data_IF_326575249846
#
_entry.id   IF_326575249846
#
_cell.length_a   1.000
_cell.length_b   1.000
_cell.length_c   1.000
_cell.angle_alpha   90.00
_cell.angle_beta   90.00
_cell.angle_gamma   90.00
#
_symmetry.space_group_name_H-M   'P 1'
#
loop_
_entity.id
_entity.type
_entity.pdbx_description
1 polymer ?
#
# COMPACT_ATOMS: atom_id res chain seq x y z
N UNK A 1 42.80 -34.71 -2.88
CA UNK A 1 41.52 -33.84 -3.78
C UNK A 1 40.85 -33.55 -2.27
N UNK A 2 41.13 -31.94 -1.95
CA UNK A 2 40.28 -30.99 -1.48
C UNK A 2 39.03 -30.72 -1.89
N UNK A 3 38.06 -31.21 -1.21
CA UNK A 3 36.48 -30.98 -1.14
C UNK A 3 36.12 -29.67 -0.46
N UNK A 4 36.74 -28.65 -0.93
CA UNK A 4 36.35 -27.43 -0.24
C UNK A 4 35.63 -26.40 -1.57
N UNK A 5 34.75 -25.64 -0.90
CA UNK A 5 34.15 -24.58 -2.15
C UNK A 5 32.74 -24.97 -3.06
N UNK A 6 31.77 -25.47 -1.92
CA UNK A 6 30.30 -25.06 -2.30
C UNK A 6 30.35 -23.93 -1.00
N UNK A 7 30.41 -22.85 -2.02
CA UNK A 7 30.09 -21.85 -1.38
C UNK A 7 28.99 -21.43 -0.50
N UNK A 8 28.94 -21.45 0.59
CA UNK A 8 28.10 -20.58 1.59
C UNK A 8 27.36 -19.07 0.92
N UNK A 9 26.50 -19.25 -0.31
CA UNK A 9 26.37 -18.52 -0.82
C UNK A 9 25.39 -17.89 0.19
N UNK A 10 25.64 -16.66 0.76
CA UNK A 10 24.81 -15.72 1.84
C UNK A 10 23.36 -15.54 1.09
N UNK A 11 21.96 -16.30 1.71
CA UNK A 11 21.28 -16.20 0.89
C UNK A 11 20.90 -14.76 1.00
N UNK A 12 20.25 -14.13 -0.31
CA UNK A 12 20.35 -12.48 -0.05
C UNK A 12 19.35 -12.42 1.18
N UNK A 13 19.93 -11.03 1.54
CA UNK A 13 19.32 -10.26 2.23
C UNK A 13 18.39 -9.86 2.16
N UNK A 14 16.82 -10.28 2.13
CA UNK A 14 15.67 -9.84 1.93
C UNK A 14 15.58 -8.37 2.54
N UNK A 15 16.28 -7.22 1.45
CA UNK A 15 16.09 -5.68 2.46
C UNK A 15 14.43 -5.30 2.47
N UNK A 16 13.87 -5.64 3.35
CA UNK A 16 12.62 -5.54 3.20
C UNK A 16 12.14 -4.06 3.07
N UNK A 17 11.17 -3.49 2.27
CA UNK A 17 11.44 -2.32 1.59
C UNK A 17 10.48 -1.53 2.67
N UNK A 18 10.76 -0.92 3.31
CA UNK A 18 10.35 0.29 4.46
C UNK A 18 9.84 1.15 3.76
N UNK A 19 10.02 1.95 2.68
CA UNK A 19 9.38 3.06 2.21
C UNK A 19 8.35 2.83 1.86
N UNK A 20 8.39 1.60 1.29
CA UNK A 20 7.01 1.38 0.46
C UNK A 20 5.96 0.72 1.71
N UNK A 21 5.88 -0.04 2.50
CA UNK A 21 5.46 0.08 3.85
C UNK A 21 4.84 0.96 4.64
N UNK A 22 5.65 1.84 4.37
CA UNK A 22 5.32 3.10 5.22
C UNK A 22 4.33 3.84 4.57
N UNK A 23 4.08 3.96 3.04
CA UNK A 23 3.49 4.26 1.94
C UNK A 23 2.16 4.03 2.14
N UNK A 24 2.02 2.57 2.08
CA UNK A 24 0.97 1.53 2.15
C UNK A 24 0.54 1.42 3.15
N UNK A 25 0.83 1.98 4.47
CA UNK A 25 0.09 2.11 6.15
C UNK A 25 -0.34 3.43 6.20
N UNK A 26 0.23 4.34 5.34
CA UNK A 26 -0.23 5.79 5.25
C UNK A 26 -1.24 6.00 4.63
N UNK A 27 -1.45 5.09 3.28
CA UNK A 27 -2.48 5.22 2.59
C UNK A 27 -3.64 4.57 2.96
N UNK A 28 -3.43 3.62 3.82
CA UNK A 28 -4.45 2.57 5.04
C UNK A 28 -5.07 3.93 5.95
N UNK A 29 -4.17 4.67 6.18
CA UNK A 29 -4.64 5.81 7.87
C UNK A 29 -5.97 6.79 6.69
N UNK A 30 -4.76 6.97 6.00
CA UNK A 30 -5.78 8.27 4.62
C UNK A 30 -7.05 8.05 4.91
N UNK A 31 -7.59 6.65 4.18
CA UNK A 31 -8.84 6.07 3.76
C UNK A 31 -9.34 5.36 4.78
N UNK A 32 -9.14 5.55 6.01
CA UNK A 32 -10.17 5.28 7.27
C UNK A 32 -10.53 7.04 7.44
N UNK A 33 -9.87 8.06 7.34
CA UNK A 33 -9.88 8.97 7.85
C UNK A 33 -10.90 9.97 6.95
N UNK A 34 -10.73 9.55 5.82
CA UNK A 34 -11.98 9.99 4.44
C UNK A 34 -13.33 10.18 4.89
N UNK A 35 -14.13 8.75 5.48
CA UNK A 35 -15.21 8.72 5.79
C UNK A 35 -15.72 9.99 6.93
N UNK A 36 -16.69 10.35 6.99
CA UNK A 36 -17.44 11.77 8.00
C UNK A 36 -18.00 10.69 8.66
N UNK A 37 -17.18 9.95 9.69
CA UNK A 37 -17.27 9.06 10.95
C UNK A 37 -18.49 10.02 11.99
N UNK A 38 -18.62 11.08 11.54
CA UNK A 38 -19.13 12.03 12.70
C UNK A 38 -21.00 12.51 11.80
N UNK A 39 -21.10 12.04 10.84
CA UNK A 39 -22.28 12.51 10.24
C UNK A 39 -22.40 14.08 10.08
N UNK A 40 -21.47 14.44 10.03
CA UNK A 40 -21.26 16.06 10.10
C UNK A 40 -22.31 16.51 8.42
N UNK A 41 -21.88 15.99 7.50
CA UNK A 41 -22.55 15.89 5.99
C UNK A 41 -21.45 16.50 5.38
N UNK A 42 -20.90 17.05 5.74
CA UNK A 42 -19.72 17.71 5.15
C UNK A 42 -19.37 17.49 3.94
N UNK A 43 -19.62 18.07 2.78
CA UNK A 43 -19.01 17.17 1.67
C UNK A 43 -17.28 17.52 1.42
N UNK A 44 -16.79 16.42 1.54
CA UNK A 44 -15.42 16.01 1.19
C UNK A 44 -15.06 16.47 -0.28
N UNK A 45 -14.13 16.83 -0.94
CA UNK A 45 -13.99 17.32 -2.40
C UNK A 45 -13.20 15.57 -2.76
N UNK A 46 -14.28 15.22 -4.12
CA UNK A 46 -13.68 14.00 -4.48
C UNK A 46 -12.23 13.46 -4.97
N UNK A 47 -11.48 14.40 -5.18
CA UNK A 47 -10.50 14.64 -5.10
C UNK A 47 -9.69 14.00 -4.35
N UNK A 48 -9.94 13.98 -3.08
CA UNK A 48 -9.24 13.51 -1.70
C UNK A 48 -9.18 11.76 -2.12
N UNK A 49 -10.38 10.94 -2.69
CA UNK A 49 -10.16 9.58 -2.93
C UNK A 49 -9.29 9.47 -3.85
N UNK A 50 -8.25 10.33 -4.70
CA UNK A 50 -7.17 9.89 -5.30
C UNK A 50 -5.78 9.63 -4.27
N UNK A 51 -5.92 10.25 -3.47
CA UNK A 51 -4.77 10.28 -2.48
C UNK A 51 -4.12 9.10 -2.50
N UNK A 52 -5.06 7.83 -1.79
CA UNK A 52 -4.23 6.76 -1.61
C UNK A 52 -4.05 5.54 -2.39
N UNK A 53 -4.67 6.02 -4.27
CA UNK A 53 -4.21 5.32 -5.42
C UNK A 53 -2.76 6.03 -5.74
N UNK A 54 -2.46 7.39 -5.40
CA UNK A 54 -1.05 8.20 -5.57
C UNK A 54 -0.10 7.54 -4.57
N UNK A 55 -0.44 7.16 -3.11
CA UNK A 55 0.42 6.73 -2.32
C UNK A 55 0.92 5.52 -2.55
N UNK A 56 -0.14 4.40 -3.38
CA UNK A 56 0.17 3.30 -3.59
C UNK A 56 1.17 3.11 -4.56
N UNK A 57 0.50 4.51 -5.53
CA UNK A 57 1.98 4.20 -7.06
C UNK A 57 3.13 5.03 -6.37
N UNK A 58 3.10 5.87 -5.52
CA UNK A 58 4.88 6.28 -5.10
C UNK A 58 5.52 4.90 -4.07
N UNK A 59 4.77 4.17 -3.65
CA UNK A 59 5.23 3.25 -3.05
C UNK A 59 5.61 1.83 -4.00
N UNK A 60 5.05 1.81 -4.90
CA UNK A 60 5.19 0.92 -6.26
C UNK A 60 6.45 1.65 -7.21
N UNK A 61 6.67 2.62 -7.40
CA UNK A 61 8.32 3.73 -7.76
C UNK A 61 9.13 3.32 -6.45
N UNK A 62 8.65 3.25 -5.80
CA UNK A 62 10.13 3.07 -4.03
C UNK A 62 10.66 1.85 -4.18
N UNK A 63 9.27 0.96 -4.04
CA UNK A 63 9.49 -0.33 -4.69
C UNK A 63 10.43 -1.35 -5.27
N UNK A 64 10.12 -0.60 -7.46
CA UNK A 64 11.35 -0.95 -8.46
C UNK A 64 12.20 -0.29 -8.26
N UNK A 65 12.05 0.93 -7.65
CA UNK A 65 13.77 1.34 -7.29
C UNK A 65 14.80 0.26 -6.71
N UNK A 66 14.22 -0.19 -5.96
CA UNK A 66 14.91 -0.79 -4.81
C UNK A 66 14.93 -2.30 -4.97
N UNK A 67 14.56 -2.49 -6.47
CA UNK A 67 14.58 -4.38 -7.10
C UNK A 67 14.01 -5.09 -6.25
N UNK A 68 12.35 -4.36 -5.95
CA UNK A 68 11.29 -5.29 -5.29
C UNK A 68 9.79 -5.35 -6.38
N UNK A 69 10.47 -6.31 -7.59
CA UNK A 69 8.75 -5.85 -8.42
C UNK A 69 7.34 -6.52 -8.18
N UNK A 70 7.85 -7.15 -7.08
CA UNK A 70 6.07 -7.94 -6.52
C UNK A 70 6.19 -6.85 -5.24
N UNK A 71 6.94 -6.28 -4.55
CA UNK A 71 6.32 -5.31 -3.58
C UNK A 71 5.75 -3.80 -4.68
N UNK A 72 6.24 -3.43 -5.59
CA UNK A 72 5.50 -2.79 -6.72
C UNK A 72 4.15 -2.95 -6.65
N UNK A 73 3.77 -4.00 -7.22
CA UNK A 73 2.39 -4.59 -8.18
C UNK A 73 1.98 -4.74 -6.69
N UNK A 74 2.32 -5.12 -5.12
CA UNK A 74 1.33 -5.17 -4.13
C UNK A 74 1.15 -3.79 -3.93
N UNK A 75 1.90 -2.80 -3.77
CA UNK A 75 1.80 -1.22 -3.65
C UNK A 75 0.79 -0.58 -4.03
N UNK A 76 1.04 -0.63 -6.23
CA UNK A 76 0.29 -0.02 -6.59
C UNK A 76 -1.55 -0.74 -6.81
N UNK A 77 -1.71 -1.90 -6.36
CA UNK A 77 -2.90 -2.51 -6.25
C UNK A 77 -3.64 -2.12 -4.91
N UNK A 78 -2.96 -2.20 -4.02
CA UNK A 78 -2.70 -1.48 -2.32
C UNK A 78 -4.17 -0.20 -2.58
N UNK A 79 -3.32 0.80 -3.45
CA UNK A 79 -4.23 1.79 -3.53
C UNK A 79 -5.48 1.99 -4.12
N UNK A 80 -5.76 0.74 -4.70
CA UNK A 80 -7.06 0.54 -5.37
C UNK A 80 -7.96 -0.41 -4.70
N UNK A 81 -7.21 -1.34 -4.18
CA UNK A 81 -8.33 -2.23 -3.16
C UNK A 81 -8.83 -1.24 -2.15
N UNK A 82 -7.78 -0.33 -1.45
CA UNK A 82 -8.33 -0.01 -0.44
C UNK A 82 -9.86 1.41 -0.66
N UNK A 83 -9.76 1.56 -1.92
CA UNK A 83 -11.08 2.38 -2.29
C UNK A 83 -11.90 1.55 -1.98
N UNK A 84 -12.15 0.21 -2.54
CA UNK A 84 -12.84 -0.76 -2.72
C UNK A 84 -13.89 -0.97 -1.11
N UNK A 85 -12.45 -1.43 -0.65
CA UNK A 85 -12.90 -2.34 0.69
C UNK A 85 -13.52 -0.93 1.33
N UNK A 86 -13.29 0.54 1.64
CA UNK A 86 -13.74 1.58 2.55
C UNK A 86 -15.34 1.78 1.70
N UNK A 87 -15.33 1.56 0.18
CA UNK A 87 -16.91 1.51 -0.09
C UNK A 87 -17.48 0.79 0.24
N UNK A 88 -17.36 -0.44 0.25
CA UNK A 88 -18.11 -1.68 1.00
C UNK A 88 -18.56 -2.04 2.57
N UNK A 89 -17.11 -0.87 3.59
CA UNK A 89 -17.76 -1.09 4.70
C UNK A 89 -18.41 0.13 4.83
N UNK A 90 -18.37 1.51 3.90
CA UNK A 90 -19.55 2.33 4.69
C UNK A 90 -20.99 1.53 3.82
N UNK A 91 -21.15 0.94 2.89
CA UNK A 91 -21.91 0.63 2.24
C UNK A 91 -22.98 -0.27 3.17
N UNK A 92 -21.87 -1.05 4.11
CA UNK A 92 -22.10 -2.16 5.13
C UNK A 92 -22.92 -1.33 6.92
N UNK A 93 -22.38 -0.46 6.82
CA UNK A 93 -22.26 0.59 7.73
C UNK A 93 -23.74 1.56 7.73
N UNK A 94 -23.83 2.32 6.64
CA UNK A 94 -24.67 3.45 6.47
C UNK A 94 -25.98 2.74 5.44
N UNK A 95 -25.81 1.69 5.37
CA UNK A 95 -26.95 0.99 4.40
C UNK A 95 -26.70 1.12 2.70
N UNK A 96 -27.62 0.71 1.76
CA UNK A 96 -27.58 0.77 0.73
C UNK A 96 -28.42 1.69 0.00
#
# INVERSE_FOLDING_TARGET
MTFADHADDPAPRATRPIATWVLMLLAAVVVLILPDWAGTGSPRPTWVFAIPILLGLAGAALALRGRHPWWAAASALWGVVLIQVLVVIITLISGP
#
